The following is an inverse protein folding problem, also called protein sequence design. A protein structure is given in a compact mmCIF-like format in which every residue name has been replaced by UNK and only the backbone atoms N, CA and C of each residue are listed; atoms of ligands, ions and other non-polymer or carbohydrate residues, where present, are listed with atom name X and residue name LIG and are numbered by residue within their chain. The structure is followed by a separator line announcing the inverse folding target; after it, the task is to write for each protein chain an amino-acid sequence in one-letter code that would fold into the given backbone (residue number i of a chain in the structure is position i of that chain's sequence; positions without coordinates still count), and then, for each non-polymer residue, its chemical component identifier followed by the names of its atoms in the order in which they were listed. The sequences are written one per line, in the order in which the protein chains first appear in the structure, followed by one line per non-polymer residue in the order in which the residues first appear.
data_IF_399190336632
#
_entry.id   IF_399190336632
#
_cell.length_a   1.000
_cell.length_b   1.000
_cell.length_c   1.000
_cell.angle_alpha   90.00
_cell.angle_beta   90.00
_cell.angle_gamma   90.00
#
_symmetry.space_group_name_H-M   'P 1'
#
loop_
_entity.id
_entity.type
_entity.pdbx_description
1 polymer ?
#
# COMPACT_ATOMS: atom_id res chain seq x y z
N UNK A 1 30.41 -10.70 -39.42
CA UNK A 1 29.51 -9.38 -39.00
C UNK A 1 29.01 -9.59 -37.61
N UNK A 2 30.04 -8.20 -37.08
CA UNK A 2 29.87 -8.53 -36.12
C UNK A 2 28.47 -7.53 -35.14
N UNK A 3 27.73 -8.02 -34.68
CA UNK A 3 26.36 -7.54 -33.94
C UNK A 3 26.99 -6.41 -33.26
N UNK A 4 26.75 -4.66 -33.29
CA UNK A 4 26.92 -4.14 -32.44
C UNK A 4 26.06 -4.33 -31.24
N UNK A 5 26.96 -4.47 -29.86
CA UNK A 5 25.82 -4.19 -28.33
C UNK A 5 25.86 -2.39 -28.72
N UNK A 6 24.27 -2.36 -27.95
CA UNK A 6 24.02 -1.07 -28.08
C UNK A 6 24.47 -0.36 -26.34
N UNK A 7 25.04 0.52 -26.30
CA UNK A 7 25.40 1.67 -25.03
C UNK A 7 24.16 0.86 -23.96
N UNK A 8 24.95 0.28 -22.71
CA UNK A 8 23.77 0.24 -21.34
C UNK A 8 24.53 1.96 -20.85
N UNK A 9 23.20 2.00 -20.67
CA UNK A 9 22.86 3.64 -20.05
C UNK A 9 22.98 3.10 -18.47
N UNK A 10 24.26 3.51 -17.70
CA UNK A 10 23.71 3.05 -15.99
C UNK A 10 22.77 4.38 -15.70
N UNK A 11 21.55 3.21 -15.11
CA UNK A 11 20.63 4.31 -14.65
C UNK A 11 21.63 5.04 -13.47
N UNK A 12 20.62 6.46 -13.20
CA UNK A 12 20.89 6.82 -11.82
C UNK A 12 20.77 5.77 -10.70
N UNK A 13 22.53 5.28 -10.13
CA UNK A 13 22.84 5.01 -8.52
C UNK A 13 22.53 5.79 -7.75
N UNK A 14 21.44 6.19 -7.53
CA UNK A 14 20.99 7.33 -6.01
C UNK A 14 21.33 5.76 -5.22
N UNK A 15 22.96 5.94 -4.60
CA UNK A 15 23.40 5.38 -3.71
C UNK A 15 22.76 6.31 -2.54
N UNK A 16 21.57 5.93 -1.73
CA UNK A 16 21.18 6.20 -0.57
C UNK A 16 22.19 5.57 0.24
N UNK A 17 23.05 6.36 1.43
CA UNK A 17 23.97 6.25 2.22
C UNK A 17 23.48 5.34 3.08
N UNK A 18 24.22 4.42 3.50
CA UNK A 18 23.49 3.51 4.78
C UNK A 18 23.67 3.55 5.24
N UNK A 19 21.99 3.43 5.86
CA UNK A 19 20.85 3.65 6.95
C UNK A 19 21.71 3.82 8.29
N UNK A 20 21.03 5.05 9.10
CA UNK A 20 21.66 5.13 10.45
C UNK A 20 21.26 4.22 11.13
N UNK A 21 22.27 3.17 11.56
CA UNK A 21 21.69 2.45 12.46
C UNK A 21 21.56 2.60 14.23
N UNK A 22 20.69 2.94 14.45
CA UNK A 22 21.24 3.33 15.93
C UNK A 22 21.91 2.60 16.52
N UNK A 23 22.69 2.10 17.52
CA UNK A 23 22.66 1.26 18.57
C UNK A 23 21.79 0.65 19.14
N UNK A 24 21.35 -0.79 18.81
CA UNK A 24 20.79 -1.50 19.57
C UNK A 24 20.28 -0.61 21.40
N UNK A 25 21.78 -0.54 22.00
CA UNK A 25 21.58 0.02 23.42
C UNK A 25 20.85 1.32 22.93
N UNK A 26 21.53 1.80 22.24
CA UNK A 26 20.55 3.53 22.42
C UNK A 26 19.01 3.55 22.21
N UNK A 27 18.92 2.46 21.22
CA UNK A 27 16.98 2.27 21.37
C UNK A 27 16.69 1.80 22.62
N UNK A 28 17.08 1.09 23.10
CA UNK A 28 17.14 0.50 24.71
C UNK A 28 17.17 1.77 25.57
N UNK A 29 18.07 1.98 25.95
CA UNK A 29 18.30 3.32 26.62
C UNK A 29 17.16 4.27 26.56
N UNK A 30 16.71 4.59 25.25
CA UNK A 30 15.76 5.23 24.95
C UNK A 30 14.11 4.90 25.50
N UNK A 31 13.95 3.75 25.62
CA UNK A 31 12.43 2.74 25.79
C UNK A 31 12.54 3.23 27.11
N UNK A 32 14.02 2.58 27.88
CA UNK A 32 13.92 2.49 29.21
C UNK A 32 13.85 4.01 29.82
N UNK A 33 14.44 4.91 29.14
CA UNK A 33 14.52 6.39 29.95
C UNK A 33 12.65 6.56 29.48
N UNK A 34 12.08 6.84 27.97
CA UNK A 34 11.26 6.97 28.57
C UNK A 34 9.97 6.58 28.85
N UNK A 35 9.78 4.77 29.43
CA UNK A 35 8.89 4.08 30.32
C UNK A 35 9.27 4.67 31.65
N UNK A 36 10.24 5.13 32.18
CA UNK A 36 10.54 6.05 33.95
C UNK A 36 10.01 6.93 33.36
N UNK A 37 10.43 7.91 32.24
CA UNK A 37 9.60 9.61 32.11
C UNK A 37 7.90 9.27 32.20
N UNK A 38 7.63 8.69 31.85
CA UNK A 38 5.80 8.31 31.49
C UNK A 38 5.23 7.76 33.01
N UNK A 39 6.02 6.74 33.58
CA UNK A 39 5.83 6.09 35.20
C UNK A 39 6.00 6.84 36.14
N UNK A 40 7.16 8.00 36.18
CA UNK A 40 6.78 9.19 36.82
C UNK A 40 6.06 10.58 37.10
N UNK A 41 5.59 10.91 35.47
CA UNK A 41 4.07 11.63 34.91
C UNK A 41 3.11 11.00 35.45
N UNK A 42 3.17 10.26 34.87
CA UNK A 42 1.86 9.09 35.58
C UNK A 42 1.25 9.23 37.12
N UNK A 43 2.49 8.75 37.90
CA UNK A 43 2.71 9.08 39.32
C UNK A 43 2.34 10.58 39.92
N UNK A 44 3.21 11.57 39.30
CA UNK A 44 2.64 13.11 39.47
C UNK A 44 1.43 13.77 39.52
N UNK A 45 0.48 12.87 38.22
CA UNK A 45 -1.28 12.69 38.21
C UNK A 45 -1.86 12.29 39.33
N UNK A 46 -1.67 11.21 39.55
CA UNK A 46 -2.30 10.36 40.40
C UNK A 46 -1.87 11.02 41.97
N UNK A 47 -0.74 11.49 42.12
CA UNK A 47 -0.32 12.61 43.52
C UNK A 47 -1.03 13.84 43.46
N UNK A 48 -1.18 14.60 42.11
CA UNK A 48 -2.04 15.42 42.05
C UNK A 48 -3.72 15.22 42.06
N UNK A 49 -4.04 14.33 42.02
CA UNK A 49 -5.38 13.85 41.97
C UNK A 49 -5.98 13.71 43.50
N UNK A 50 -4.96 13.05 44.59
CA UNK A 50 -4.95 12.50 45.29
C UNK A 50 -4.92 13.77 47.19
N UNK A 51 -4.01 14.41 46.33
CA UNK A 51 -3.44 15.50 47.25
C UNK A 51 -4.26 16.86 46.98
N UNK A 52 -4.87 16.92 46.17
CA UNK A 52 -5.83 17.92 46.27
C UNK A 52 -6.77 18.48 46.89
N UNK A 53 -7.77 17.87 47.41
CA UNK A 53 -8.97 18.04 48.71
C UNK A 53 -8.69 17.58 49.93
N UNK A 54 -7.16 17.29 50.05
CA UNK A 54 -6.61 16.76 51.45
C UNK A 54 -5.64 17.58 52.34
N UNK A 55 -4.74 18.36 51.46
CA UNK A 55 -3.51 18.49 51.91
C UNK A 55 -3.34 20.10 51.76
N UNK A 56 -3.99 20.67 50.47
CA UNK A 56 -4.05 21.89 49.99
C UNK A 56 -4.99 22.75 50.31
N UNK A 57 -5.40 23.73 50.97
CA UNK A 57 -6.38 24.99 51.27
C UNK A 57 -6.06 25.87 49.78
N UNK A 58 -5.50 25.64 49.28
CA UNK A 58 -5.09 26.50 47.55
C UNK A 58 -4.74 25.66 46.61
N UNK A 59 -5.46 25.68 45.63
CA UNK A 59 -5.27 25.59 43.85
C UNK A 59 -4.20 25.40 43.65
N UNK A 60 -3.51 25.98 44.13
CA UNK A 60 -1.84 26.74 43.90
C UNK A 60 -0.74 25.53 43.80
N UNK A 61 -0.77 24.47 44.66
CA UNK A 61 0.26 23.27 44.44
C UNK A 61 -0.63 22.48 43.67
N UNK A 62 -1.14 22.00 43.36
CA UNK A 62 -1.93 21.63 42.44
C UNK A 62 -1.92 20.91 40.96
N UNK A 63 -2.13 22.28 40.61
CA UNK A 63 -1.89 22.99 39.35
C UNK A 63 -0.72 22.48 38.49
N UNK A 64 0.41 23.03 39.01
CA UNK A 64 1.43 23.30 38.69
C UNK A 64 2.25 21.62 38.33
N UNK A 65 1.91 20.66 39.51
CA UNK A 65 2.58 19.26 39.98
C UNK A 65 1.71 18.51 38.47
N UNK A 66 0.14 18.89 38.25
CA UNK A 66 -0.43 18.20 37.35
C UNK A 66 0.03 18.50 36.03
N UNK A 67 0.55 19.57 35.58
CA UNK A 67 1.34 20.40 34.24
C UNK A 67 2.59 19.60 33.94
N UNK A 68 3.31 19.56 35.30
CA UNK A 68 4.64 19.23 35.21
C UNK A 68 4.37 17.63 34.58
N UNK A 69 3.47 16.41 35.62
CA UNK A 69 2.96 15.46 35.18
C UNK A 69 2.66 15.08 33.83
N UNK A 70 1.57 16.01 33.13
CA UNK A 70 1.28 16.20 32.64
C UNK A 70 2.52 16.01 31.06
N UNK A 71 3.05 16.83 31.43
CA UNK A 71 4.64 17.15 30.04
C UNK A 71 5.14 16.15 30.02
N UNK A 72 5.92 15.38 31.12
CA UNK A 72 6.78 14.06 31.74
C UNK A 72 6.30 12.97 30.71
N UNK A 73 4.89 12.53 31.10
CA UNK A 73 4.13 11.73 30.51
C UNK A 73 4.04 11.59 28.76
N UNK A 74 3.76 12.96 28.11
CA UNK A 74 3.76 13.09 26.93
C UNK A 74 5.00 13.11 26.26
N UNK A 75 5.85 13.66 27.05
CA UNK A 75 7.86 13.67 26.31
C UNK A 75 8.33 11.94 26.15
N UNK A 76 7.58 11.41 27.75
CA UNK A 76 7.84 9.83 27.69
C UNK A 76 7.02 9.07 26.38
N UNK A 77 5.85 9.15 26.31
CA UNK A 77 5.49 8.77 25.57
C UNK A 77 6.08 8.62 24.10
N UNK A 78 6.28 9.64 23.42
CA UNK A 78 6.47 10.06 22.82
C UNK A 78 8.27 9.64 22.42
N UNK A 79 9.24 9.57 23.19
CA UNK A 79 10.27 8.89 23.05
C UNK A 79 10.31 7.46 23.16
N UNK A 80 9.32 6.84 23.71
CA UNK A 80 8.88 5.28 23.44
C UNK A 80 8.44 5.26 22.07
N UNK A 81 7.24 5.90 21.52
CA UNK A 81 7.19 6.24 20.19
C UNK A 81 7.81 5.85 19.37
N UNK A 82 8.64 6.88 19.15
CA UNK A 82 10.08 7.23 18.57
C UNK A 82 10.68 6.05 18.26
N UNK A 83 11.03 5.51 19.94
CA UNK A 83 12.05 4.35 19.59
C UNK A 83 11.53 3.32 19.05
N UNK A 84 10.14 2.55 19.32
CA UNK A 84 9.62 2.19 18.80
C UNK A 84 9.77 2.44 16.80
N UNK A 85 8.90 3.24 16.69
CA UNK A 85 8.86 3.40 14.88
C UNK A 85 10.41 3.45 14.39
N UNK A 86 11.78 3.75 15.15
CA UNK A 86 13.29 4.03 14.13
C UNK A 86 13.64 2.27 14.59
N UNK A 87 13.30 0.87 15.51
CA UNK A 87 13.14 0.09 15.31
C UNK A 87 12.62 -1.07 14.56
N UNK A 88 11.82 -0.57 14.41
CA UNK A 88 10.53 -1.17 13.34
C UNK A 88 11.14 -0.50 11.59
N UNK A 89 11.72 0.17 12.07
CA UNK A 89 12.57 1.25 10.44
C UNK A 89 13.72 0.92 10.17
N UNK A 90 14.37 0.11 11.16
CA UNK A 90 15.87 -0.29 11.08
C UNK A 90 15.94 -2.13 10.51
N UNK A 91 15.20 -2.58 11.12
CA UNK A 91 14.35 -3.98 10.84
C UNK A 91 13.84 -4.19 9.60
N UNK A 92 13.34 -3.00 8.74
CA UNK A 92 12.88 -3.09 7.71
C UNK A 92 13.79 -2.70 6.87
N UNK A 93 13.80 -3.83 5.55
CA UNK A 93 14.87 -3.63 4.62
C UNK A 93 14.87 -2.73 3.76
N UNK A 94 15.87 -1.64 3.76
CA UNK A 94 15.72 -0.31 3.10
C UNK A 94 14.92 -0.35 1.60
N UNK A 95 13.90 0.56 1.79
CA UNK A 95 13.26 0.77 0.23
C UNK A 95 12.50 -0.89 -0.39
N UNK A 96 12.47 -2.08 0.19
CA UNK A 96 11.81 -2.95 -0.08
C UNK A 96 10.62 -3.29 0.44
N UNK A 97 10.08 -2.26 2.21
CA UNK A 97 8.62 -2.76 2.60
C UNK A 97 7.43 -1.52 1.71
N UNK A 98 7.92 -0.43 1.47
CA UNK A 98 6.41 0.41 0.29
C UNK A 98 6.46 -0.86 -0.86
N UNK A 99 7.40 -0.42 -1.72
CA UNK A 99 7.34 -1.25 -2.73
C UNK A 99 6.93 -2.48 -2.88
N UNK A 100 7.20 -3.48 -1.98
CA UNK A 100 6.71 -4.73 -2.16
C UNK A 100 5.11 -4.94 -1.44
N UNK A 101 4.89 -4.23 -0.36
CA UNK A 101 3.57 -4.21 0.49
C UNK A 101 2.26 -3.34 -0.75
N UNK A 102 3.25 -2.53 -1.80
CA UNK A 102 2.14 -1.93 -2.78
C UNK A 102 2.34 -2.87 -4.23
N UNK A 103 3.03 -3.56 -4.53
CA UNK A 103 3.17 -4.46 -5.36
C UNK A 103 2.53 -5.93 -4.89
N UNK A 104 2.32 -6.10 -3.67
CA UNK A 104 1.72 -7.36 -3.42
C UNK A 104 0.14 -6.94 -2.80
N UNK A 105 -0.20 -5.82 -2.81
CA UNK A 105 -1.65 -5.95 -2.31
C UNK A 105 -2.50 -5.17 -3.62
N UNK A 106 -1.33 -4.59 -4.54
CA UNK A 106 -2.00 -4.74 -6.40
C UNK A 106 -2.14 -5.98 -6.83
N UNK A 107 -1.01 -6.38 -6.67
CA UNK A 107 -1.07 -8.13 -7.49
C UNK A 107 -2.14 -8.55 -7.09
N UNK A 108 -2.62 -9.00 -5.49
CA UNK A 108 -3.69 -9.36 -4.78
C UNK A 108 -5.12 -9.12 -5.82
N UNK A 109 -5.20 -7.71 -6.03
CA UNK A 109 -6.65 -7.15 -6.26
C UNK A 109 -6.58 -7.46 -7.70
N UNK A 110 -5.01 -7.62 -8.54
CA UNK A 110 -5.42 -8.13 -9.96
C UNK A 110 -5.51 -9.02 -10.11
N UNK A 111 -4.93 -10.22 -9.25
CA UNK A 111 -5.31 -12.08 -9.45
C UNK A 111 -6.59 -11.93 -9.36
N UNK A 112 -7.44 -11.23 -8.09
CA UNK A 112 -8.44 -11.70 -7.83
C UNK A 112 -9.61 -11.17 -9.22
N UNK A 113 -9.30 -9.88 -9.85
CA UNK A 113 -9.83 -9.16 -10.85
C UNK A 113 -9.69 -9.58 -11.94
N UNK A 114 -8.97 -10.42 -12.11
CA UNK A 114 -8.88 -11.07 -13.82
C UNK A 114 -9.59 -12.83 -13.45
N UNK A 115 -9.64 -13.10 -11.91
CA UNK A 115 -10.63 -14.07 -11.73
C UNK A 115 -11.71 -14.18 -12.19
N UNK A 116 -12.76 -12.82 -11.29
CA UNK A 116 -13.96 -12.64 -10.80
C UNK A 116 -14.38 -11.56 -12.13
N UNK A 117 -13.44 -11.05 -13.08
CA UNK A 117 -13.96 -10.20 -14.51
C UNK A 117 -13.70 -11.02 -15.82
N UNK A 118 -12.84 -11.56 -16.04
CA UNK A 118 -11.83 -12.40 -16.90
C UNK A 118 -13.37 -13.08 -17.79
N UNK A 119 -13.89 -14.21 -16.23
CA UNK A 119 -15.19 -14.88 -16.42
C UNK A 119 -16.15 -14.40 -16.72
N UNK A 120 -17.25 -13.06 -16.21
CA UNK A 120 -17.91 -12.58 -16.96
C UNK A 120 -18.20 -11.75 -17.78
N UNK A 121 -17.06 -11.26 -18.45
CA UNK A 121 -16.57 -10.83 -19.89
C UNK A 121 -16.57 -11.45 -20.61
N UNK A 122 -15.91 -12.46 -20.76
CA UNK A 122 -16.10 -13.92 -21.87
C UNK A 122 -17.42 -14.38 -22.01
N UNK A 123 -18.04 -14.47 -21.22
CA UNK A 123 -19.63 -15.10 -21.29
C UNK A 123 -20.29 -13.49 -21.84
N UNK A 124 -20.13 -12.74 -21.45
CA UNK A 124 -20.90 -11.26 -22.38
C UNK A 124 -20.64 -11.32 -23.78
N UNK A 125 -19.26 -11.25 -24.28
CA UNK A 125 -18.67 -11.54 -25.55
C UNK A 125 -19.67 -12.77 -26.11
N UNK A 126 -19.60 -14.41 -25.41
CA UNK A 126 -20.23 -15.24 -26.32
C UNK A 126 -21.65 -14.88 -26.19
N UNK A 127 -22.37 -14.31 -25.47
CA UNK A 127 -23.77 -14.26 -25.92
C UNK A 127 -24.19 -13.19 -26.53
N UNK A 128 -23.23 -12.41 -26.69
CA UNK A 128 -23.11 -10.93 -27.82
C UNK A 128 -23.28 -11.36 -29.51
N UNK A 129 -22.09 -12.85 -28.97
CA UNK A 129 -22.14 -13.30 -30.71
C UNK A 129 -23.60 -14.18 -30.97
N UNK A 130 -23.80 -15.08 -29.45
CA UNK A 130 -25.00 -16.05 -29.80
C UNK A 130 -26.30 -15.43 -30.20
N UNK A 131 -26.43 -13.56 -29.62
CA UNK A 131 -27.38 -12.46 -30.22
C UNK A 131 -27.29 -12.34 -31.73
N UNK A 132 -25.94 -11.90 -32.31
CA UNK A 132 -25.55 -11.33 -33.34
C UNK A 132 -26.12 -12.47 -34.31
N UNK A 133 -25.78 -13.90 -34.19
CA UNK A 133 -25.85 -15.06 -34.65
C UNK A 133 -27.56 -15.15 -35.04
N UNK A 134 -28.19 -15.03 -34.03
CA UNK A 134 -30.17 -15.20 -33.96
C UNK A 134 -30.51 -14.72 -34.63
N UNK A 135 -30.27 -12.98 -34.89
CA UNK A 135 -30.59 -11.87 -35.69
C UNK A 135 -30.38 -12.11 -36.75
N UNK A 136 -29.21 -12.70 -37.53
CA UNK A 136 -28.71 -12.91 -38.86
C UNK A 136 -29.83 -14.24 -39.21
N UNK A 137 -30.02 -15.16 -38.37
CA UNK A 137 -30.81 -15.92 -39.08
C UNK A 137 -32.23 -16.18 -38.98
N UNK A 138 -32.92 -14.95 -37.93
CA UNK A 138 -34.40 -14.96 -38.19
C UNK A 138 -34.65 -13.78 -39.04
N UNK A 139 -33.95 -13.49 -40.02
CA UNK A 139 -34.24 -13.13 -41.53
C UNK A 139 -35.16 -11.29 -41.31
N UNK A 140 -35.91 -11.05 -40.08
CA UNK A 140 -35.94 -9.93 -39.53
C UNK A 140 -35.13 -8.38 -39.43
N UNK A 141 -35.11 -6.96 -40.22
CA UNK A 141 -34.30 -6.12 -40.33
C UNK A 141 -34.03 -6.24 -38.43
N UNK A 142 -32.49 -6.52 -38.50
CA UNK A 142 -32.29 -6.11 -36.90
C UNK A 142 -32.31 -4.52 -36.52
N UNK A 143 -32.79 -3.85 -35.95
CA UNK A 143 -32.72 -2.45 -35.59
C UNK A 143 -31.37 -1.98 -35.28
N UNK A 144 -30.96 -0.70 -35.88
CA UNK A 144 -29.82 -0.45 -36.09
C UNK A 144 -28.75 0.15 -34.74
N UNK A 145 -30.00 0.36 -33.74
CA UNK A 145 -29.10 0.29 -32.24
C UNK A 145 -28.76 -0.23 -31.54
N UNK A 146 -29.85 -1.61 -31.82
CA UNK A 146 -28.89 -3.41 -31.20
C UNK A 146 -27.77 -3.52 -31.92
N UNK A 147 -27.57 -3.48 -33.12
CA UNK A 147 -26.08 -3.27 -33.66
C UNK A 147 -25.43 -2.74 -33.42
N UNK A 148 -25.69 -1.49 -33.06
CA UNK A 148 -24.62 -0.48 -32.67
C UNK A 148 -24.42 -0.66 -31.05
N UNK A 149 -24.78 -1.42 -30.18
CA UNK A 149 -24.66 -1.62 -28.83
C UNK A 149 -23.89 -2.68 -28.78
N UNK A 150 -24.11 -3.84 -29.59
CA UNK A 150 -23.37 -5.05 -29.44
C UNK A 150 -22.08 -4.58 -29.83
N UNK A 151 -21.53 -3.58 -31.08
CA UNK A 151 -20.42 -3.29 -31.36
C UNK A 151 -19.69 -2.64 -30.22
N UNK A 152 -20.59 -1.68 -29.48
CA UNK A 152 -20.12 -1.30 -28.42
C UNK A 152 -19.96 -2.23 -27.31
N UNK A 153 -20.45 -3.17 -27.08
CA UNK A 153 -19.92 -4.27 -26.43
C UNK A 153 -18.59 -4.80 -26.66
N UNK A 154 -18.45 -5.13 -27.77
CA UNK A 154 -17.66 -6.13 -28.42
C UNK A 154 -16.49 -5.00 -27.79
N UNK A 155 -16.21 -3.33 -28.50
CA UNK A 155 -15.23 -2.63 -28.45
C UNK A 155 -14.87 -2.60 -26.77
N UNK A 156 -15.72 -2.41 -25.82
CA UNK A 156 -15.44 -2.46 -24.61
C UNK A 156 -14.63 -3.52 -23.83
N UNK A 157 -15.15 -4.69 -24.13
CA UNK A 157 -14.91 -5.81 -23.68
C UNK A 157 -13.37 -5.74 -24.01
N UNK A 158 -12.62 -5.93 -25.44
CA UNK A 158 -11.54 -5.95 -26.17
C UNK A 158 -10.25 -4.43 -25.21
N UNK A 159 -11.15 -3.38 -25.45
CA UNK A 159 -10.29 -2.61 -24.48
C UNK A 159 -9.60 -2.79 -23.00
N UNK A 160 -10.90 -3.41 -21.85
CA UNK A 160 -11.00 -3.31 -20.57
C UNK A 160 -9.67 -4.50 -20.68
N UNK A 161 -9.58 -5.48 -21.73
CA UNK A 161 -8.87 -6.69 -21.45
C UNK A 161 -6.96 -6.44 -21.98
N UNK A 162 -7.22 -5.39 -22.78
CA UNK A 162 -6.00 -4.81 -23.28
C UNK A 162 -5.33 -3.88 -21.84
N UNK A 163 -6.28 -3.27 -21.05
CA UNK A 163 -5.79 -2.27 -20.40
C UNK A 163 -5.27 -3.11 -18.77
N UNK A 164 -6.04 -4.50 -18.67
CA UNK A 164 -5.51 -5.07 -17.04
C UNK A 164 -4.67 -6.19 -18.06
N UNK A 165 -4.31 -6.57 -19.25
CA UNK A 165 -2.88 -7.26 -19.42
C UNK A 165 -1.57 -5.78 -19.27
N UNK A 166 -2.00 -4.44 -19.44
CA UNK A 166 -0.96 -3.71 -19.51
C UNK A 166 -0.58 -3.50 -18.11
N UNK A 167 -1.64 -3.58 -17.08
CA UNK A 167 -1.04 -3.36 -15.41
C UNK A 167 -0.66 -4.39 -15.47
N UNK A 168 -1.37 -5.58 -15.32
CA UNK A 168 -0.50 -6.87 -15.19
C UNK A 168 1.62 -6.74 -15.57
N UNK A 169 1.66 -6.14 -16.54
CA UNK A 169 3.15 -6.28 -17.47
C UNK A 169 3.77 -5.08 -16.56
N UNK A 170 3.41 -3.90 -16.14
CA UNK A 170 3.79 -2.41 -15.16
C UNK A 170 4.04 -3.50 -13.94
N UNK A 171 2.77 -4.13 -13.44
CA UNK A 171 3.48 -4.73 -11.67
C UNK A 171 4.52 -5.51 -11.67
N UNK A 172 4.32 -6.65 -13.13
CA UNK A 172 5.96 -7.30 -13.08
C UNK A 172 6.96 -6.84 -13.47
N UNK A 173 7.19 -5.72 -14.43
CA UNK A 173 8.19 -5.22 -14.44
C UNK A 173 8.65 -4.28 -13.40
N UNK A 174 7.97 -4.41 -12.14
CA UNK A 174 7.99 -3.51 -10.75
C UNK A 174 8.50 -4.52 -9.79
N UNK A 175 8.77 -5.51 -10.39
CA UNK A 175 8.81 -6.80 -9.59
C UNK A 175 9.50 -8.25 -10.19
N UNK A 176 11.28 -7.86 -11.02
CA UNK A 176 11.33 -8.69 -12.14
C UNK A 176 12.23 -9.92 -11.13
N UNK A 177 12.01 -10.55 -9.83
CA UNK A 177 12.30 -11.46 -9.41
C UNK A 177 11.43 -12.64 -9.44
N UNK A 178 9.84 -12.54 -10.31
CA UNK A 178 8.33 -13.42 -10.46
C UNK A 178 9.27 -14.23 -11.85
N UNK A 179 8.50 -15.08 -11.87
CA UNK A 179 8.39 -15.83 -12.87
C UNK A 179 7.21 -15.42 -14.21
N UNK A 180 7.36 -14.75 -15.30
CA UNK A 180 6.95 -14.77 -15.85
C UNK A 180 5.58 -14.79 -15.92
N UNK A 181 4.48 -13.44 -16.66
CA UNK A 181 3.25 -13.83 -16.87
C UNK A 181 2.72 -14.74 -18.17
N UNK A 182 2.79 -16.23 -17.53
CA UNK A 182 2.18 -17.36 -18.43
C UNK A 182 0.62 -16.99 -19.05
N UNK A 183 0.93 -16.02 -19.95
CA UNK A 183 0.05 -15.53 -20.83
C UNK A 183 0.06 -15.52 -22.24
N UNK A 184 -0.18 -15.81 -23.44
CA UNK A 184 -0.08 -15.14 -24.75
C UNK A 184 -0.44 -13.78 -24.53
N UNK A 185 0.37 -13.18 -25.25
CA UNK A 185 -0.10 -11.54 -25.38
C UNK A 185 -0.22 -11.67 -26.76
N UNK A 186 -1.69 -11.43 -26.99
CA UNK A 186 -1.98 -11.33 -28.42
C UNK A 186 -0.99 -9.83 -29.33
N UNK A 187 -0.62 -10.14 -30.60
CA UNK A 187 0.20 -9.03 -31.13
C UNK A 187 -1.05 -7.98 -31.46
N UNK A 188 -1.00 -6.88 -31.31
CA UNK A 188 -1.69 -5.52 -31.98
C UNK A 188 -1.20 -6.02 -33.77
N UNK A 189 -2.10 -6.32 -34.25
CA UNK A 189 -1.86 -6.04 -35.95
C UNK A 189 -2.07 -4.38 -36.37
#
# INVERSE_FOLDING_TARGET
MAAGEGPVWPGPHISIPPGFRLPQRLLLMMRLFGLTAAAAGFACLILSFFTGPVVFDYLWGVEPLAYIGGVLLIVGLFAVALGAGMARRQDAPPGLELSHQWTETTRQFFELFDHDLGRPLRRIAGKERELRVAMRTSGEPSASEVLELLDEIERQTVNYRLMLSNIQVLVYLESPELPPPTGPVEPAE
#
